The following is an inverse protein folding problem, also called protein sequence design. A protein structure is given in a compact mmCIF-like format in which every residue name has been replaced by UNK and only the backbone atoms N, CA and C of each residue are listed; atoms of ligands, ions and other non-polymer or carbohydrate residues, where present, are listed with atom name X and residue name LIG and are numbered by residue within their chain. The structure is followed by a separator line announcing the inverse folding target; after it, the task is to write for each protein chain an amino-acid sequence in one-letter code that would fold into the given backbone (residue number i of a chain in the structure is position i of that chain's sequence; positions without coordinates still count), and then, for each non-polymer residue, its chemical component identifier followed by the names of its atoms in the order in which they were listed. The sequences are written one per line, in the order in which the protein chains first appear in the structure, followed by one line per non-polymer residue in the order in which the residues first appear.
data_IF_607883953652
#
_entry.id   IF_607883953652
#
_cell.length_a   1.000
_cell.length_b   1.000
_cell.length_c   1.000
_cell.angle_alpha   90.00
_cell.angle_beta   90.00
_cell.angle_gamma   90.00
#
_symmetry.space_group_name_H-M   'P 1'
#
loop_
_entity.id
_entity.type
_entity.pdbx_description
1 polymer ?
#
# COMPACT_ATOMS: atom_id res chain seq x y z
N UNK A 1 -52.13 -4.56 81.02
CA UNK A 1 -50.26 -5.04 81.42
C UNK A 1 -49.80 -5.90 80.39
N UNK A 2 -48.92 -5.63 79.76
CA UNK A 2 -47.67 -5.99 79.98
C UNK A 2 -47.20 -7.33 80.74
N UNK A 3 -46.48 -7.90 80.54
CA UNK A 3 -45.35 -7.53 79.38
C UNK A 3 -45.02 -9.81 79.45
N UNK A 4 -44.37 -10.26 78.89
CA UNK A 4 -42.86 -9.88 77.84
C UNK A 4 -42.86 -11.30 77.08
N UNK A 5 -41.93 -11.04 76.01
CA UNK A 5 -41.73 -12.34 74.83
C UNK A 5 -40.37 -12.85 75.60
N UNK A 6 -39.87 -13.58 74.99
CA UNK A 6 -38.27 -13.92 74.75
C UNK A 6 -38.23 -15.70 73.88
N UNK A 7 -37.62 -16.23 73.52
CA UNK A 7 -37.42 -17.30 72.53
C UNK A 7 -36.40 -18.58 72.86
N UNK A 8 -35.78 -19.30 72.93
CA UNK A 8 -34.96 -19.94 72.74
C UNK A 8 -34.43 -21.03 71.45
N UNK A 9 -33.73 -21.24 70.96
CA UNK A 9 -33.55 -21.81 69.79
C UNK A 9 -32.85 -23.39 69.97
N UNK A 10 -32.98 -24.50 69.42
CA UNK A 10 -31.98 -25.45 69.30
C UNK A 10 -31.45 -26.21 67.84
N UNK A 11 -30.71 -26.63 67.44
CA UNK A 11 -30.12 -26.61 66.04
C UNK A 11 -29.56 -27.74 66.24
N UNK A 12 -29.78 -29.01 65.49
CA UNK A 12 -29.61 -30.33 65.28
C UNK A 12 -28.78 -30.80 63.90
N UNK A 13 -27.65 -30.53 63.31
CA UNK A 13 -27.12 -30.92 61.44
C UNK A 13 -27.58 -31.62 61.25
N UNK A 14 -28.12 -31.54 59.78
CA UNK A 14 -27.60 -32.65 58.51
C UNK A 14 -26.75 -32.29 57.97
N UNK A 15 -25.69 -33.18 57.88
CA UNK A 15 -24.92 -33.53 56.91
C UNK A 15 -24.91 -33.14 55.53
N UNK A 16 -24.33 -32.25 54.63
CA UNK A 16 -24.23 -32.58 53.51
C UNK A 16 -22.61 -32.52 52.74
N UNK A 17 -22.53 -33.34 52.63
CA UNK A 17 -20.77 -33.98 51.74
C UNK A 17 -20.76 -33.14 50.71
N UNK A 18 -19.70 -31.49 51.13
CA UNK A 18 -19.38 -30.66 50.25
C UNK A 18 -18.37 -31.26 49.39
N UNK A 19 -18.08 -31.46 48.86
CA UNK A 19 -17.06 -32.21 47.53
C UNK A 19 -15.89 -30.84 47.37
N UNK A 20 -14.60 -31.23 48.35
CA UNK A 20 -13.79 -29.89 48.36
C UNK A 20 -13.47 -30.38 46.96
N UNK A 21 -13.34 -28.92 46.20
CA UNK A 21 -13.31 -28.58 45.29
C UNK A 21 -11.70 -27.62 45.91
N UNK A 22 -10.37 -28.45 45.44
CA UNK A 22 -9.26 -28.09 45.75
C UNK A 22 -8.74 -26.86 44.80
N UNK A 23 -9.06 -25.35 45.12
CA UNK A 23 -8.68 -24.44 44.20
C UNK A 23 -7.07 -24.12 44.37
N UNK A 24 -7.19 -24.45 43.37
CA UNK A 24 -5.22 -24.53 42.77
C UNK A 24 -5.10 -22.83 43.41
N UNK A 25 -3.76 -22.93 44.29
CA UNK A 25 -3.47 -21.88 44.98
C UNK A 25 -3.79 -20.67 43.35
N UNK A 26 -4.28 -19.59 43.52
CA UNK A 26 -4.75 -18.87 42.54
C UNK A 26 -3.00 -17.69 42.31
N UNK A 27 -2.88 -17.40 41.37
CA UNK A 27 -1.57 -16.67 40.99
C UNK A 27 -1.46 -15.21 41.77
N UNK A 28 -1.12 -15.09 42.88
CA UNK A 28 -1.07 -13.91 43.93
C UNK A 28 -0.25 -12.69 43.39
N UNK A 29 0.29 -13.16 42.15
CA UNK A 29 1.06 -11.89 41.40
C UNK A 29 -0.06 -10.81 41.00
N UNK A 30 -0.01 -10.25 41.39
CA UNK A 30 -0.94 -8.70 41.28
C UNK A 30 -0.55 -8.43 39.63
N UNK A 31 -1.56 -8.62 38.90
CA UNK A 31 -1.59 -8.31 37.66
C UNK A 31 -1.94 -6.72 37.13
N UNK A 32 -0.38 -6.37 37.52
CA UNK A 32 -0.14 -4.87 37.01
C UNK A 32 -1.46 -4.36 35.32
N UNK A 33 -2.16 -3.70 35.41
CA UNK A 33 -2.72 -3.36 34.28
C UNK A 33 -2.03 -2.89 33.40
N UNK A 34 -1.18 -3.71 32.16
CA UNK A 34 -0.51 -3.60 31.07
C UNK A 34 -1.14 -2.88 30.47
N UNK A 35 -1.00 -1.61 30.40
CA UNK A 35 -1.38 -0.95 29.66
C UNK A 35 -1.56 -1.30 27.78
N UNK A 36 -2.24 -2.41 27.16
CA UNK A 36 -2.26 -2.59 25.95
C UNK A 36 -1.62 -1.41 24.74
N UNK A 37 -0.78 -0.87 24.29
CA UNK A 37 -0.42 -0.29 23.36
C UNK A 37 -0.99 -0.59 21.94
N UNK A 38 -2.10 -0.76 21.02
CA UNK A 38 -2.09 -1.16 20.57
C UNK A 38 -1.58 0.16 19.11
N UNK A 39 -1.12 -0.87 18.49
CA UNK A 39 -0.57 0.44 17.16
C UNK A 39 -1.83 0.46 16.16
N UNK A 40 -2.37 1.82 15.97
CA UNK A 40 -2.76 1.90 15.29
C UNK A 40 -2.37 2.94 14.05
N UNK A 41 -2.24 2.17 13.05
CA UNK A 41 -1.51 2.58 11.49
C UNK A 41 -2.66 3.67 10.64
N UNK A 42 -2.14 4.88 10.53
CA UNK A 42 -2.79 5.53 9.86
C UNK A 42 -2.36 5.64 8.18
N UNK A 43 -2.87 5.26 7.24
CA UNK A 43 -2.34 4.96 6.20
C UNK A 43 -3.41 6.57 5.78
N UNK A 44 -2.27 7.34 4.80
CA UNK A 44 -2.77 8.25 3.76
C UNK A 44 -3.76 7.72 2.37
N UNK A 45 -4.66 7.03 2.84
CA UNK A 45 -6.09 6.20 1.86
C UNK A 45 -7.57 8.11 1.44
N UNK A 46 -6.98 8.15 0.34
CA UNK A 46 -7.53 9.31 -0.08
C UNK A 46 -8.82 8.13 -0.47
N UNK A 47 -10.31 8.94 -0.41
CA UNK A 47 -11.63 8.12 -0.78
C UNK A 47 -11.72 7.51 -2.00
N UNK A 48 -10.86 7.07 -2.93
CA UNK A 48 -10.80 6.08 -4.29
C UNK A 48 -11.68 4.93 -3.68
N UNK A 49 -12.73 4.27 -4.61
CA UNK A 49 -13.22 2.89 -4.47
C UNK A 49 -12.13 1.83 -5.01
N UNK A 50 -11.76 1.05 -4.19
CA UNK A 50 -10.88 0.02 -4.54
C UNK A 50 -11.61 -1.03 -5.37
N UNK A 51 -12.84 -0.95 -5.36
CA UNK A 51 -13.38 -1.66 -6.61
C UNK A 51 -13.22 -1.39 -8.05
N UNK A 52 -12.96 0.14 -7.88
CA UNK A 52 -12.89 0.72 -9.88
C UNK A 52 -11.75 0.82 -10.08
N UNK A 53 -11.50 0.15 -10.92
CA UNK A 53 -10.59 -0.13 -11.90
C UNK A 53 -9.54 0.80 -12.19
N UNK A 54 -8.52 1.19 -12.08
CA UNK A 54 -7.44 1.84 -12.14
C UNK A 54 -7.10 2.39 -13.54
N UNK A 55 -7.34 1.51 -14.77
CA UNK A 55 -7.25 1.86 -15.48
C UNK A 55 -8.64 2.61 -16.58
N UNK A 56 -9.65 2.63 -15.66
CA UNK A 56 -10.75 3.66 -15.93
C UNK A 56 -10.67 5.41 -14.78
N UNK A 57 -9.56 5.21 -14.03
CA UNK A 57 -9.79 6.58 -12.97
C UNK A 57 -8.34 7.24 -13.54
N UNK A 58 -7.77 7.37 -14.61
CA UNK A 58 -6.87 8.13 -15.03
C UNK A 58 -5.29 8.32 -14.14
N UNK A 59 -5.26 7.85 -13.45
CA UNK A 59 -4.32 8.06 -12.20
C UNK A 59 -2.88 6.71 -13.09
N UNK A 60 -3.25 5.69 -14.02
CA UNK A 60 -2.25 5.12 -14.13
C UNK A 60 -1.55 5.75 -15.90
N UNK A 61 -2.96 6.44 -16.32
CA UNK A 61 -1.90 6.94 -17.79
C UNK A 61 -0.95 8.27 -17.83
N UNK A 62 0.11 8.02 -19.06
CA UNK A 62 0.09 7.01 -19.76
C UNK A 62 0.62 5.55 -19.48
N UNK A 63 0.40 4.92 -20.00
CA UNK A 63 0.96 3.65 -20.42
C UNK A 63 2.42 3.51 -21.30
N UNK A 64 3.20 3.13 -20.65
CA UNK A 64 3.97 2.76 -21.70
C UNK A 64 3.63 2.57 -23.27
N UNK A 65 2.72 1.71 -23.72
CA UNK A 65 2.12 0.83 -24.85
C UNK A 65 1.54 2.46 -25.14
N UNK A 66 0.90 3.69 -24.72
CA UNK A 66 -0.03 4.63 -25.14
C UNK A 66 0.99 5.25 -25.88
N UNK A 67 2.60 5.32 -25.64
CA UNK A 67 3.43 6.26 -26.01
C UNK A 67 4.53 5.66 -27.34
N UNK A 68 4.62 6.93 -28.02
CA UNK A 68 5.12 6.60 -28.87
C UNK A 68 6.40 7.31 -28.97
N UNK A 69 7.51 6.76 -28.96
CA UNK A 69 8.93 7.47 -29.81
C UNK A 69 9.09 8.15 -30.87
N UNK A 70 9.65 9.46 -30.98
CA UNK A 70 9.02 10.48 -32.06
C UNK A 70 10.60 10.93 -32.01
N UNK A 71 11.51 11.13 -31.71
CA UNK A 71 12.50 11.83 -31.79
C UNK A 71 13.05 11.44 -30.38
N UNK A 72 14.62 11.26 -30.88
CA UNK A 72 15.80 11.76 -29.40
C UNK A 72 16.51 12.75 -30.20
N UNK A 73 17.23 13.72 -29.47
CA UNK A 73 18.13 14.51 -29.66
C UNK A 73 19.14 13.94 -28.83
N UNK A 74 20.44 13.10 -28.94
CA UNK A 74 21.42 12.19 -27.99
C UNK A 74 22.77 13.14 -28.09
N UNK A 75 22.84 13.65 -26.79
CA UNK A 75 24.44 14.17 -27.06
C UNK A 75 25.30 13.32 -25.92
N UNK A 76 25.91 12.60 -27.35
CA UNK A 76 26.93 11.62 -26.67
C UNK A 76 28.14 12.07 -25.54
N UNK A 77 28.36 13.47 -25.51
CA UNK A 77 29.71 13.53 -24.37
C UNK A 77 28.71 13.57 -23.03
N UNK A 78 27.19 14.08 -23.35
CA UNK A 78 26.66 14.66 -21.55
C UNK A 78 25.53 13.90 -21.72
N UNK A 79 25.24 12.48 -21.83
CA UNK A 79 23.51 11.96 -21.80
C UNK A 79 22.82 12.62 -20.70
N UNK A 80 23.00 13.51 -19.89
CA UNK A 80 22.05 14.53 -19.19
C UNK A 80 21.62 15.71 -19.56
N UNK A 81 22.16 16.18 -21.07
CA UNK A 81 21.46 16.72 -21.77
C UNK A 81 20.76 16.65 -23.28
N UNK A 82 20.87 15.03 -23.30
CA UNK A 82 20.08 13.92 -24.11
C UNK A 82 18.23 14.19 -23.86
N UNK A 83 17.38 14.68 -24.88
CA UNK A 83 16.10 14.69 -24.94
C UNK A 83 15.45 13.98 -25.63
N UNK A 84 14.44 12.79 -25.14
CA UNK A 84 13.35 11.98 -26.15
C UNK A 84 12.09 12.78 -26.35
N UNK A 85 11.33 12.73 -27.43
CA UNK A 85 10.43 13.25 -27.65
C UNK A 85 9.42 12.24 -28.33
N UNK A 86 8.44 12.27 -27.06
CA UNK A 86 6.86 10.79 -26.98
C UNK A 86 5.91 11.30 -27.33
N UNK A 87 5.08 10.84 -28.48
CA UNK A 87 3.81 11.33 -28.78
C UNK A 87 3.04 10.18 -28.22
N UNK A 88 2.10 10.53 -27.31
CA UNK A 88 0.85 9.93 -27.00
C UNK A 88 -0.01 9.25 -27.68
N UNK A 89 -0.44 8.19 -28.13
CA UNK A 89 -1.48 7.85 -29.27
C UNK A 89 -2.58 7.99 -28.56
N UNK A 90 -3.34 8.23 -27.00
CA UNK A 90 -4.85 8.06 -26.81
C UNK A 90 -5.21 9.40 -26.70
N UNK A 91 -4.02 10.36 -26.54
CA UNK A 91 -4.52 11.67 -26.18
C UNK A 91 -3.53 12.70 -27.30
N UNK A 92 -2.87 12.18 -28.38
CA UNK A 92 -1.73 12.96 -29.15
C UNK A 92 -1.12 13.90 -28.23
N UNK A 93 -1.01 13.89 -26.80
CA UNK A 93 0.15 15.24 -26.47
C UNK A 93 1.68 14.10 -26.71
N UNK A 94 2.20 15.63 -26.81
CA UNK A 94 3.57 15.57 -27.00
C UNK A 94 4.11 15.58 -25.61
N UNK A 95 5.34 14.66 -25.18
CA UNK A 95 6.13 15.12 -23.79
C UNK A 95 7.59 15.15 -24.49
N UNK A 96 8.07 16.15 -23.94
CA UNK A 96 9.85 15.69 -24.05
C UNK A 96 10.45 15.66 -22.99
N UNK A 97 11.41 14.85 -22.62
CA UNK A 97 11.78 14.41 -21.42
C UNK A 97 13.11 14.54 -21.06
N UNK A 98 13.80 14.62 -20.32
CA UNK A 98 15.26 14.12 -20.18
C UNK A 98 15.45 12.74 -18.87
N UNK A 99 16.73 12.59 -19.16
CA UNK A 99 16.93 11.42 -17.98
C UNK A 99 16.96 12.09 -16.57
N UNK A 100 15.67 11.14 -15.90
CA UNK A 100 15.48 11.71 -14.52
C UNK A 100 14.05 11.83 -14.71
N UNK A 101 13.39 12.72 -15.77
CA UNK A 101 12.15 12.93 -15.73
C UNK A 101 10.97 12.01 -15.36
N UNK A 102 9.79 12.04 -14.92
CA UNK A 102 8.93 10.94 -14.70
C UNK A 102 7.22 11.49 -15.83
N UNK A 103 6.77 10.81 -16.24
CA UNK A 103 5.24 10.74 -16.80
C UNK A 103 4.59 9.78 -16.22
N UNK A 104 3.68 10.29 -15.99
CA UNK A 104 2.97 9.25 -14.89
C UNK A 104 3.43 8.14 -13.68
N UNK A 105 3.35 7.07 -14.01
CA UNK A 105 4.36 6.02 -13.65
C UNK A 105 5.74 5.51 -14.25
N UNK A 106 6.15 6.31 -15.14
CA UNK A 106 7.25 6.31 -16.50
C UNK A 106 8.21 7.08 -16.08
N UNK A 107 9.14 6.50 -15.49
CA UNK A 107 10.32 7.46 -14.96
C UNK A 107 11.53 7.35 -15.80
N UNK A 108 11.96 8.73 -16.73
CA UNK A 108 13.15 8.29 -17.94
C UNK A 108 14.69 7.70 -17.00
N UNK A 109 14.74 6.92 -16.91
CA UNK A 109 16.27 6.29 -16.66
C UNK A 109 17.42 6.09 -17.40
N UNK A 110 17.68 6.12 -18.68
CA UNK A 110 18.59 6.09 -19.78
C UNK A 110 17.79 7.08 -21.23
N UNK A 111 18.65 7.77 -21.65
CA UNK A 111 18.26 7.71 -23.39
C UNK A 111 19.43 7.61 -23.97
N UNK A 112 19.29 6.91 -24.97
CA UNK A 112 20.10 6.16 -25.99
C UNK A 112 20.15 6.78 -27.15
N UNK A 113 20.42 6.15 -28.44
CA UNK A 113 20.96 7.40 -29.41
C UNK A 113 19.06 6.63 -30.42
N UNK A 114 18.55 5.24 -30.47
CA UNK A 114 17.86 4.97 -30.80
C UNK A 114 16.37 4.19 -30.03
N UNK A 115 16.79 4.87 -28.70
CA UNK A 115 15.86 4.25 -28.15
C UNK A 115 16.04 4.97 -26.23
N UNK A 116 14.70 5.06 -25.76
CA UNK A 116 14.62 4.78 -24.37
C UNK A 116 14.17 4.07 -23.33
N UNK A 117 15.02 3.99 -22.19
CA UNK A 117 15.00 3.28 -21.05
C UNK A 117 13.93 3.63 -19.99
N UNK A 118 12.79 3.29 -19.36
CA UNK A 118 12.08 3.49 -18.59
C UNK A 118 12.23 2.78 -17.32
N UNK A 119 12.20 3.21 -16.30
CA UNK A 119 11.46 2.53 -15.11
C UNK A 119 10.39 2.99 -14.60
N UNK A 120 9.09 1.40 -15.09
CA UNK A 120 8.11 1.64 -14.28
C UNK A 120 7.73 1.68 -12.84
N UNK A 121 7.34 2.16 -12.26
CA UNK A 121 7.06 2.06 -11.19
C UNK A 121 5.60 1.91 -10.62
N UNK A 122 5.23 0.27 -10.72
CA UNK A 122 3.93 -0.20 -10.68
C UNK A 122 3.52 -0.65 -9.40
N UNK A 123 2.58 -0.95 -8.52
CA UNK A 123 2.02 -1.86 -7.56
C UNK A 123 3.39 -2.31 -6.27
N UNK A 124 4.17 -1.03 -6.40
CA UNK A 124 5.33 -1.67 -5.00
C UNK A 124 6.24 -2.54 -6.05
N UNK A 125 6.46 -2.79 -7.10
CA UNK A 125 7.69 -3.32 -8.17
C UNK A 125 7.49 -2.17 -8.91
N UNK A 126 9.23 -2.30 -9.88
CA UNK A 126 9.81 -1.29 -10.50
C UNK A 126 10.23 -2.80 -11.34
N UNK A 127 10.03 -2.20 -13.01
CA UNK A 127 10.30 -2.72 -14.19
C UNK A 127 10.87 -2.05 -15.32
N UNK A 128 12.22 -2.65 -15.79
CA UNK A 128 13.37 -1.19 -16.53
C UNK A 128 12.20 -2.02 -18.09
N UNK A 129 11.88 -1.38 -18.69
CA UNK A 129 11.27 -1.16 -20.32
C UNK A 129 11.85 -0.54 -20.90
N UNK A 130 11.92 -0.52 -22.02
CA UNK A 130 12.78 -0.03 -23.20
C UNK A 130 11.76 0.51 -24.65
N UNK A 131 11.32 1.92 -24.89
CA UNK A 131 10.99 1.96 -25.96
C UNK A 131 12.01 2.43 -27.24
N UNK A 132 11.76 1.97 -28.08
CA UNK A 132 13.01 2.13 -29.25
C UNK A 132 12.04 2.99 -30.66
N UNK A 133 12.90 4.05 -31.11
CA UNK A 133 12.60 4.74 -32.15
C UNK A 133 11.88 4.05 -33.40
N UNK A 134 10.77 3.54 -33.81
CA UNK A 134 10.36 3.13 -35.03
C UNK A 134 11.10 2.82 -35.87
N UNK A 135 11.61 1.37 -36.67
CA UNK A 135 12.58 1.80 -38.02
C UNK A 135 11.01 2.12 -39.00
N UNK A 136 10.97 3.27 -39.96
CA UNK A 136 10.70 3.54 -40.72
C UNK A 136 10.91 2.24 -42.03
N UNK A 137 10.07 1.53 -42.31
CA UNK A 137 10.57 0.26 -43.61
C UNK A 137 9.80 1.24 -44.77
N UNK A 138 10.98 1.27 -45.39
CA UNK A 138 10.81 1.57 -46.98
C UNK A 138 10.25 0.62 -48.05
N UNK A 139 8.68 0.88 -47.97
CA UNK A 139 8.01 -0.52 -48.95
C UNK A 139 8.92 -0.23 -50.67
N UNK A 140 9.22 -1.08 -50.96
CA UNK A 140 9.82 -1.07 -52.36
C UNK A 140 8.65 -0.84 -53.29
#
# INVERSE_FOLDING_TARGET
MRVASVALALVTLTGSAAAQRTERPGDTTVAQPQTLLREVFAYEGGGRDPFMSLLKSGDVRPLISDLKLTTVVYDGRFTSRSVAVLRDITNRRIYRVKTGDIIGRLKVTQIRPREVVFTVQEFGFERQETLSLTKQEETP
#
